data_IF_313357575362
#
_entry.id   IF_313357575362
#
_cell.length_a   1.000
_cell.length_b   1.000
_cell.length_c   1.000
_cell.angle_alpha   90.00
_cell.angle_beta   90.00
_cell.angle_gamma   90.00
#
_symmetry.space_group_name_H-M   'P 1'
#
loop_
_entity.id
_entity.type
_entity.pdbx_description
1 polymer ?
#
# COMPACT_ATOMS: atom_id res chain seq x y z
N UNK A 1 -6.81 -5.03 -15.97
CA UNK A 1 -7.33 -3.96 -14.81
C UNK A 1 -6.68 -2.83 -15.41
N UNK A 2 -7.99 -1.92 -15.47
CA UNK A 2 -7.25 -0.59 -16.28
C UNK A 2 -6.99 0.58 -15.09
N UNK A 3 -6.41 1.48 -15.99
CA UNK A 3 -5.30 2.84 -15.11
C UNK A 3 -6.02 3.24 -14.35
N UNK A 4 -7.36 3.34 -14.43
CA UNK A 4 -8.50 4.41 -13.70
C UNK A 4 -8.36 3.50 -12.37
N UNK A 5 -9.05 2.51 -12.34
CA UNK A 5 -8.97 1.37 -11.33
C UNK A 5 -7.84 0.66 -10.09
N UNK A 6 -6.87 0.95 -11.20
CA UNK A 6 -6.05 0.86 -10.47
C UNK A 6 -5.30 2.41 -9.46
N UNK A 7 -5.48 3.13 -10.34
CA UNK A 7 -5.15 4.74 -9.32
C UNK A 7 -6.03 4.70 -8.24
N UNK A 8 -7.21 4.15 -8.65
CA UNK A 8 -8.38 4.22 -7.27
C UNK A 8 -7.74 3.41 -6.10
N UNK A 9 -7.48 2.40 -6.30
CA UNK A 9 -7.25 1.45 -5.40
C UNK A 9 -5.89 1.85 -4.92
N UNK A 10 -4.98 2.19 -6.06
CA UNK A 10 -4.09 3.15 -4.73
C UNK A 10 -4.39 3.84 -4.24
N UNK A 11 -4.83 4.83 -4.08
CA UNK A 11 -5.48 6.41 -3.66
C UNK A 11 -6.21 5.61 -2.00
N UNK A 12 -7.16 4.65 -2.41
CA UNK A 12 -7.67 3.82 -1.18
C UNK A 12 -6.61 3.51 -0.22
N UNK A 13 -5.62 2.84 -0.83
CA UNK A 13 -4.32 2.72 0.06
C UNK A 13 -3.56 2.71 1.05
N UNK A 14 -3.35 3.81 0.26
CA UNK A 14 -2.78 5.35 0.73
C UNK A 14 -3.98 5.86 2.31
N UNK A 15 -4.80 5.64 1.51
CA UNK A 15 -5.93 6.94 2.77
C UNK A 15 -5.83 5.95 3.93
N UNK A 16 -5.92 4.24 3.82
CA UNK A 16 -5.46 3.37 5.12
C UNK A 16 -4.38 3.75 5.84
N UNK A 17 -3.13 4.17 4.90
CA UNK A 17 -1.72 3.94 5.46
C UNK A 17 -1.37 5.33 6.44
N UNK A 18 -2.81 6.26 5.72
CA UNK A 18 -2.08 7.92 6.61
C UNK A 18 -1.64 7.52 8.11
N UNK A 19 -2.49 6.48 8.74
CA UNK A 19 -2.31 6.99 10.31
C UNK A 19 -0.44 6.79 10.47
N UNK A 20 0.32 6.67 9.66
CA UNK A 20 1.76 6.45 9.64
C UNK A 20 2.09 4.78 10.76
N UNK A 21 1.52 3.95 10.38
CA UNK A 21 1.73 2.77 10.99
C UNK A 21 2.12 1.73 9.83
N UNK A 22 3.36 0.89 10.65
CA UNK A 22 4.06 -0.07 9.29
C UNK A 22 2.65 -1.25 9.56
N UNK A 23 2.79 -1.86 7.98
CA UNK A 23 1.66 -2.84 7.45
C UNK A 23 2.39 -4.16 6.94
N UNK A 24 2.27 -4.56 6.93
CA UNK A 24 2.48 -6.09 6.25
C UNK A 24 1.14 -6.07 4.61
N UNK A 25 1.38 -6.60 3.45
CA UNK A 25 0.58 -6.95 2.95
C UNK A 25 -0.82 -8.02 3.14
N UNK A 26 -1.22 -8.74 4.30
CA UNK A 26 -2.01 -9.30 4.81
C UNK A 26 -2.56 -8.21 5.48
N UNK A 27 -2.20 -7.36 6.26
CA UNK A 27 -2.79 -6.98 6.84
C UNK A 27 -3.91 -5.60 5.98
N UNK A 28 -3.18 -5.32 5.50
CA UNK A 28 -3.32 -4.23 4.13
C UNK A 28 -4.70 -5.08 3.22
N UNK A 29 -4.51 -6.33 2.88
CA UNK A 29 -5.61 -7.13 1.97
C UNK A 29 -6.71 -7.13 3.24
N UNK A 30 -6.58 -7.73 4.67
CA UNK A 30 -7.88 -7.67 5.48
C UNK A 30 -8.56 -6.17 5.65
N UNK A 31 -7.95 -4.68 5.50
CA UNK A 31 -8.10 -3.58 6.10
C UNK A 31 -8.92 -3.48 4.80
N UNK A 32 -8.52 -3.18 3.15
CA UNK A 32 -9.01 -3.35 2.28
C UNK A 32 -9.92 -3.91 1.64
N UNK A 33 -9.87 -5.53 2.23
CA UNK A 33 -10.70 -6.25 0.96
C UNK A 33 -10.43 -6.60 -0.33
N UNK A 34 -8.94 -6.04 -0.42
CA UNK A 34 -8.62 -6.03 -1.94
C UNK A 34 -8.23 -7.70 -2.20
N UNK A 35 -8.44 -8.26 -3.27
CA UNK A 35 -7.71 -9.39 -4.01
C UNK A 35 -6.04 -8.92 -3.84
N UNK A 36 -5.71 -10.22 -4.17
CA UNK A 36 -4.06 -10.23 -4.21
C UNK A 36 -3.13 -9.45 -5.27
N UNK A 37 -3.69 -9.87 -6.25
CA UNK A 37 -3.32 -9.35 -7.76
C UNK A 37 -3.62 -7.63 -7.86
N UNK A 38 -5.07 -6.90 -6.86
CA UNK A 38 -5.55 -5.76 -6.86
C UNK A 38 -4.48 -5.01 -5.90
N UNK A 39 -3.86 -5.65 -4.76
CA UNK A 39 -3.47 -4.82 -3.83
C UNK A 39 -1.75 -4.71 -4.09
N UNK A 40 -1.06 -5.84 -4.62
CA UNK A 40 -0.10 -6.03 -5.05
C UNK A 40 -0.11 -4.85 -6.45
N UNK A 41 -0.67 -4.49 -7.51
CA UNK A 41 -0.88 -3.64 -8.51
C UNK A 41 -1.05 -2.71 -7.51
N UNK A 42 -1.86 -2.32 -7.00
CA UNK A 42 -1.69 -0.68 -6.01
C UNK A 42 -0.46 -0.55 -5.43
N UNK A 43 0.62 -1.43 -4.65
CA UNK A 43 1.46 -1.08 -3.97
C UNK A 43 2.69 -0.85 -5.19
N UNK A 44 2.57 -1.53 -5.99
CA UNK A 44 3.92 -1.68 -6.96
C UNK A 44 3.50 0.12 -7.45
N UNK A 45 2.25 0.65 -7.47
CA UNK A 45 2.26 2.02 -8.24
C UNK A 45 2.66 3.13 -6.90
N UNK A 46 2.17 2.78 -5.71
CA UNK A 46 3.04 4.14 -4.94
C UNK A 46 4.48 3.40 -4.51
N UNK A 47 4.87 2.59 -4.42
CA UNK A 47 5.99 2.52 -4.45
C UNK A 47 7.27 2.78 -5.51
N UNK A 48 6.28 2.91 -7.20
CA UNK A 48 7.14 3.53 -8.20
C UNK A 48 7.18 5.13 -8.27
N UNK A 49 6.18 5.45 -7.81
CA UNK A 49 5.89 6.75 -7.44
C UNK A 49 6.55 7.49 -5.97
N UNK A 50 7.35 6.79 -5.26
CA UNK A 50 7.53 6.92 -4.45
C UNK A 50 6.87 7.78 -2.81
N UNK A 51 5.69 6.85 -3.18
CA UNK A 51 4.56 7.62 -1.92
C UNK A 51 4.65 6.17 -0.84
N UNK A 52 5.13 5.28 -1.16
CA UNK A 52 5.23 3.89 0.04
C UNK A 52 6.39 3.95 0.03
N UNK A 53 6.98 3.31 1.27
CA UNK A 53 8.52 2.83 1.26
C UNK A 53 8.69 1.03 1.60
N UNK A 54 8.87 0.33 1.13
CA UNK A 54 9.19 -1.17 1.87
C UNK A 54 10.47 -1.15 2.42
N UNK A 55 10.35 -2.02 3.41
CA UNK A 55 11.69 -2.50 4.39
C UNK A 55 11.39 -3.72 4.88
N UNK A 56 12.24 -4.54 5.77
CA UNK A 56 12.20 -5.34 6.48
C UNK A 56 11.67 -4.69 8.00
N UNK A 57 11.20 -5.83 8.64
CA UNK A 57 11.06 -5.72 9.77
C UNK A 57 10.55 -7.45 10.69
N UNK A 58 9.99 -7.39 11.73
CA UNK A 58 10.02 -8.82 12.20
C UNK A 58 9.17 -9.87 11.23
N UNK A 59 8.35 -9.34 11.75
CA UNK A 59 7.25 -9.95 10.83
C UNK A 59 7.50 -9.96 9.22
N UNK A 60 8.48 -9.74 8.63
CA UNK A 60 9.21 -9.94 6.89
C UNK A 60 9.16 -8.56 6.26
N UNK A 61 8.27 -8.37 5.79
CA UNK A 61 8.42 -7.31 4.82
C UNK A 61 7.33 -6.14 4.98
N UNK A 62 7.18 -5.21 5.38
CA UNK A 62 6.74 -4.21 5.86
C UNK A 62 6.98 -2.74 4.98
N UNK A 63 5.46 -2.14 5.12
CA UNK A 63 5.10 -1.25 4.12
C UNK A 63 4.90 0.26 4.93
N UNK A 64 5.53 1.29 4.97
CA UNK A 64 5.09 2.66 5.33
C UNK A 64 4.99 3.76 4.68
N UNK A 65 3.76 4.45 4.05
CA UNK A 65 3.59 5.82 3.59
C UNK A 65 4.98 6.71 4.63
N UNK A 66 5.59 7.12 2.89
CA UNK A 66 6.43 8.54 3.58
C UNK A 66 5.89 9.59 3.92
N UNK A 67 7.20 10.03 4.95
CA UNK A 67 6.32 11.24 6.00
C UNK A 67 5.69 11.85 4.96
N UNK A 68 6.33 12.57 4.51
CA UNK A 68 5.63 13.84 3.23
C UNK A 68 4.41 13.53 2.77
N UNK A 69 3.74 12.22 3.15
CA UNK A 69 2.38 12.24 2.61
C UNK A 69 1.54 12.06 3.96
N UNK A 70 2.39 11.85 5.05
CA UNK A 70 1.69 11.66 6.16
C UNK A 70 0.17 12.86 6.68
#
# INVERSE_FOLDING_TARGET
>A
MDKNKMKKNAEKVMQVMKGGYRYTLSRLQEITAFGTTELCMAMLLLIRDKQVEQFQCEEGVCYMLRSEYL
#
